data_IF_119419499673
#
_entry.id   IF_119419499673
#
_cell.length_a   1.000
_cell.length_b   1.000
_cell.length_c   1.000
_cell.angle_alpha   90.00
_cell.angle_beta   90.00
_cell.angle_gamma   90.00
#
_symmetry.space_group_name_H-M   'P 1'
#
loop_
_entity.id
_entity.type
_entity.pdbx_description
1 polymer ?
#
# COMPACT_ATOMS: atom_id res chain seq x y z
N UNK A 1 -17.74 -6.76 -8.01
CA UNK A 1 -17.19 -6.66 -6.69
C UNK A 1 -16.37 -5.85 -6.35
N UNK A 2 -16.68 -5.36 -5.28
CA UNK A 2 -15.97 -3.90 -4.83
C UNK A 2 -14.92 -4.64 -4.30
N UNK A 3 -13.32 -4.06 -4.40
CA UNK A 3 -12.37 -4.53 -3.58
C UNK A 3 -12.31 -3.86 -2.46
N UNK A 4 -12.71 -5.00 -1.54
CA UNK A 4 -12.63 -5.29 -0.22
C UNK A 4 -11.55 -4.04 0.90
N UNK A 5 -11.75 -4.01 1.68
CA UNK A 5 -10.99 -2.78 2.41
C UNK A 5 -9.56 -3.14 2.42
N UNK A 6 -8.64 -2.89 1.99
CA UNK A 6 -7.24 -2.34 1.69
C UNK A 6 -7.13 -2.26 3.05
N UNK A 7 -6.07 -2.78 3.81
CA UNK A 7 -6.02 -2.83 5.19
C UNK A 7 -5.67 -1.46 5.43
N UNK A 8 -5.79 -0.87 6.42
CA UNK A 8 -5.66 0.17 6.94
C UNK A 8 -4.12 0.03 8.10
N UNK A 9 -3.13 1.35 7.77
CA UNK A 9 -2.25 1.36 8.80
C UNK A 9 -2.81 2.30 9.82
N UNK A 10 -1.91 1.96 11.07
CA UNK A 10 -2.18 2.48 12.62
C UNK A 10 -2.03 3.89 12.68
N UNK A 11 -1.43 4.57 11.64
CA UNK A 11 -1.48 5.95 11.61
C UNK A 11 -2.22 6.30 9.72
N UNK A 12 -2.61 7.51 10.11
CA UNK A 12 -3.02 7.83 8.42
C UNK A 12 -1.91 8.59 7.35
N UNK A 13 -2.00 7.84 6.58
CA UNK A 13 -1.18 8.59 5.23
C UNK A 13 -1.44 10.25 5.11
N UNK A 14 -0.79 11.14 4.53
CA UNK A 14 -1.44 12.23 3.75
C UNK A 14 -2.12 12.09 2.23
N UNK A 15 -1.67 11.03 1.72
CA UNK A 15 -2.32 10.73 0.28
C UNK A 15 -2.38 9.06 0.05
N UNK A 16 -3.34 8.68 -0.08
CA UNK A 16 -3.17 7.29 -1.01
C UNK A 16 -3.90 7.50 -2.27
N UNK A 17 -3.14 6.31 -2.92
CA UNK A 17 -3.11 5.86 -4.06
C UNK A 17 -3.53 4.61 -4.53
N UNK A 18 -4.76 4.18 -5.05
CA UNK A 18 -4.88 2.99 -5.88
C UNK A 18 -4.99 2.80 -7.12
N UNK A 19 -4.31 1.80 -7.83
CA UNK A 19 -3.43 1.25 -8.94
C UNK A 19 -3.78 0.36 -9.10
N UNK A 20 -5.13 -0.17 -10.66
CA UNK A 20 -4.75 -1.37 -10.76
C UNK A 20 -3.99 -1.73 -12.24
N UNK A 21 -3.45 -3.01 -12.64
CA UNK A 21 -3.23 -3.37 -13.94
C UNK A 21 -3.94 -4.55 -14.23
N UNK A 22 -3.55 -5.25 -15.45
CA UNK A 22 -4.03 -6.47 -15.85
C UNK A 22 -3.80 -7.43 -14.95
N UNK A 23 -4.21 -8.51 -15.14
CA UNK A 23 -4.26 -9.75 -14.30
C UNK A 23 -4.20 -9.72 -12.64
N UNK A 24 -5.48 -9.05 -12.31
CA UNK A 24 -6.21 -8.60 -10.96
C UNK A 24 -4.58 -8.10 -10.36
N UNK A 25 -3.72 -7.34 -11.23
CA UNK A 25 -2.51 -6.29 -10.21
C UNK A 25 -3.58 -4.94 -9.41
N UNK A 26 -3.04 -5.30 -8.39
CA UNK A 26 -3.31 -3.78 -7.48
C UNK A 26 -1.79 -3.69 -6.64
N UNK A 27 -1.76 -1.96 -7.04
CA UNK A 27 -0.83 -1.17 -6.44
C UNK A 27 -1.49 -0.45 -5.51
N UNK A 28 -1.05 -0.50 -4.00
CA UNK A 28 -1.87 0.85 -3.01
C UNK A 28 -0.05 1.31 -2.81
N UNK A 29 -0.36 2.97 -3.32
CA UNK A 29 0.90 3.88 -2.39
C UNK A 29 0.09 4.26 -1.37
N UNK A 30 1.15 4.48 -0.27
CA UNK A 30 0.73 5.37 0.69
C UNK A 30 1.94 6.48 0.98
N UNK A 31 1.59 7.85 0.80
CA UNK A 31 2.25 8.59 1.11
C UNK A 31 2.43 9.14 2.66
N UNK A 32 3.57 9.63 3.25
CA UNK A 32 3.76 10.30 4.43
C UNK A 32 5.33 11.46 5.00
N UNK A 33 4.53 12.05 5.64
CA UNK A 33 5.35 13.06 6.31
C UNK A 33 6.11 12.15 7.14
N UNK A 34 7.39 12.78 6.61
CA UNK A 34 8.88 12.50 7.35
C UNK A 34 9.83 11.66 5.90
N UNK A 35 11.36 11.72 6.63
CA UNK A 35 12.54 11.38 6.01
C UNK A 35 12.33 9.74 5.86
N UNK A 36 13.11 9.57 4.48
CA UNK A 36 13.04 7.86 4.48
C UNK A 36 13.63 7.21 5.27
N UNK A 37 14.60 7.33 6.84
CA UNK A 37 14.44 6.53 7.55
C UNK A 37 13.87 6.78 8.69
N UNK A 38 12.86 7.27 8.67
CA UNK A 38 11.72 8.08 9.65
C UNK A 38 10.60 6.45 9.85
N UNK A 39 10.41 5.83 10.94
CA UNK A 39 9.58 4.65 11.17
C UNK A 39 8.16 4.41 10.82
N UNK A 40 8.03 4.05 9.81
CA UNK A 40 6.33 4.20 9.08
C UNK A 40 5.94 2.96 9.24
N UNK A 41 4.05 3.17 9.82
CA UNK A 41 3.52 2.25 9.55
C UNK A 41 3.38 1.20 8.36
N UNK A 42 3.50 -0.01 8.60
CA UNK A 42 3.42 -1.09 7.58
C UNK A 42 1.49 -1.32 7.43
N UNK A 43 1.71 -1.41 6.17
CA UNK A 43 0.37 -1.62 5.70
C UNK A 43 -0.18 -3.74 6.05
N UNK A 44 -1.02 -3.60 6.38
CA UNK A 44 -1.32 -5.22 6.85
C UNK A 44 -1.20 -5.84 5.38
N UNK A 45 -1.48 -6.84 5.75
CA UNK A 45 -1.52 -7.72 4.53
C UNK A 45 -2.52 -7.95 4.35
N UNK A 46 -3.06 -8.27 2.88
CA UNK A 46 -4.31 -8.27 2.44
C UNK A 46 -4.93 -9.76 2.98
N UNK A 47 -5.94 -9.83 2.90
CA UNK A 47 -6.36 -11.38 3.22
C UNK A 47 -5.83 -12.53 1.87
N UNK A 48 -5.61 -13.36 2.70
CA UNK A 48 -5.02 -14.54 1.84
C UNK A 48 -5.51 -14.72 0.60
N UNK A 49 -6.91 -15.45 1.19
CA UNK A 49 -8.15 -15.35 -0.51
C UNK A 49 -7.77 -14.13 -1.32
N UNK A 50 -7.50 -12.95 -0.95
CA UNK A 50 -7.14 -12.21 -2.39
C UNK A 50 -5.68 -12.32 -3.06
N UNK A 51 -4.56 -13.07 -1.94
CA UNK A 51 -3.43 -12.72 -2.76
C UNK A 51 -3.23 -14.13 -3.97
N UNK A 52 -2.84 -13.72 -5.13
CA UNK A 52 -2.71 -14.63 -5.58
C UNK A 52 -1.00 -14.87 -5.76
N UNK A 53 -0.11 -13.62 -5.79
CA UNK A 53 1.23 -14.46 -5.06
C UNK A 53 1.28 -13.28 -4.32
N UNK A 54 2.96 -13.69 -3.23
CA UNK A 54 3.28 -12.77 -2.18
C UNK A 54 3.47 -11.61 -2.47
N UNK A 55 3.37 -10.75 -1.52
CA UNK A 55 2.98 -8.92 -1.36
C UNK A 55 4.56 -8.67 -1.51
N UNK A 56 4.97 -7.87 -2.78
CA UNK A 56 6.14 -7.16 -2.05
C UNK A 56 5.88 -6.24 -1.94
N UNK A 57 6.93 -5.04 -0.94
CA UNK A 57 7.11 -4.08 -0.44
C UNK A 57 7.84 -3.51 -0.75
N UNK A 58 8.03 -2.02 -1.16
CA UNK A 58 8.99 -1.12 -1.49
C UNK A 58 8.47 -0.04 -0.50
N UNK A 59 9.84 0.83 -0.59
CA UNK A 59 9.93 2.14 -0.05
C UNK A 59 10.50 2.96 -0.80
N UNK A 60 9.80 4.34 -1.32
CA UNK A 60 10.67 5.09 -1.88
C UNK A 60 10.42 6.20 -1.37
N UNK A 61 10.99 7.88 -1.96
CA UNK A 61 10.68 8.96 -1.36
C UNK A 61 10.51 9.49 -2.93
N UNK A 62 9.34 10.32 -2.50
CA UNK A 62 8.93 11.70 -3.94
C UNK A 62 9.93 12.20 -4.46
N UNK A 63 11.09 11.88 -5.78
CA UNK A 63 11.27 12.85 -6.73
C UNK A 63 10.87 13.88 -7.44
N UNK A 64 10.36 15.23 -6.67
CA UNK A 64 9.82 15.86 -8.07
C UNK A 64 10.13 15.81 -9.08
#
# INVERSE_FOLDING_TARGET
MGAGPVGRAAREPVRRELLRAPQDRVLVITWWEGAYGDELPELPEPDAELIARPVHRWRFEGVG
#
